data_IF_473248863058
#
_entry.id   IF_473248863058
#
_cell.length_a   1.000
_cell.length_b   1.000
_cell.length_c   1.000
_cell.angle_alpha   90.00
_cell.angle_beta   90.00
_cell.angle_gamma   90.00
#
_symmetry.space_group_name_H-M   'P 1'
#
loop_
_entity.id
_entity.type
_entity.pdbx_description
1 polymer ?
#
# COMPACT_ATOMS: atom_id res chain seq x y z
N UNK A 1 -91.28 -2.28 -28.33
CA UNK A 1 -90.67 -2.21 -27.22
C UNK A 1 -89.21 -2.56 -26.70
N UNK A 2 -88.51 -0.93 -26.94
CA UNK A 2 -86.91 -1.26 -27.11
C UNK A 2 -86.82 -0.50 -25.28
N UNK A 3 -85.79 -1.10 -24.68
CA UNK A 3 -85.45 -0.78 -23.54
C UNK A 3 -83.65 -1.40 -23.92
N UNK A 4 -83.05 -0.15 -24.01
CA UNK A 4 -81.90 0.43 -23.68
C UNK A 4 -81.27 -0.07 -22.88
N UNK A 5 -80.17 -0.80 -22.36
CA UNK A 5 -79.04 -0.68 -21.41
C UNK A 5 -78.47 0.08 -21.46
N UNK A 6 -77.93 1.05 -20.94
CA UNK A 6 -76.83 1.97 -20.77
C UNK A 6 -75.49 0.93 -19.46
N UNK A 7 -74.22 0.80 -20.47
CA UNK A 7 -73.04 0.62 -19.94
C UNK A 7 -72.31 1.57 -19.46
N UNK A 8 -72.41 2.08 -18.29
CA UNK A 8 -71.75 2.96 -17.14
C UNK A 8 -69.71 1.99 -17.49
N UNK A 9 -69.17 2.28 -17.93
CA UNK A 9 -68.16 2.08 -17.83
C UNK A 9 -67.18 2.77 -16.94
N UNK A 10 -67.01 2.32 -16.00
CA UNK A 10 -65.80 2.79 -14.27
C UNK A 10 -64.42 2.87 -15.12
N UNK A 11 -64.05 3.86 -15.48
CA UNK A 11 -62.92 4.48 -15.56
C UNK A 11 -62.46 4.99 -14.60
N UNK A 12 -61.53 4.21 -13.25
CA UNK A 12 -61.75 5.02 -11.92
C UNK A 12 -60.30 3.95 -11.50
N UNK A 13 -59.19 3.79 -12.26
CA UNK A 13 -58.19 2.54 -11.72
C UNK A 13 -56.60 3.13 -12.05
N UNK A 14 -56.50 4.12 -12.85
CA UNK A 14 -55.55 4.34 -13.28
C UNK A 14 -54.73 5.64 -12.37
N UNK A 15 -55.30 6.08 -11.64
CA UNK A 15 -54.56 7.22 -11.35
C UNK A 15 -54.35 7.41 -9.68
N UNK A 16 -54.21 6.51 -9.20
CA UNK A 16 -54.16 6.27 -7.58
C UNK A 16 -52.38 5.52 -7.63
N UNK A 17 -51.81 4.71 -9.26
CA UNK A 17 -50.12 3.93 -8.81
C UNK A 17 -49.64 5.45 -9.62
N UNK A 18 -50.11 6.27 -10.07
CA UNK A 18 -49.39 7.45 -10.87
C UNK A 18 -49.00 8.18 -9.75
N UNK A 19 -49.64 8.48 -8.51
CA UNK A 19 -49.62 9.19 -7.71
C UNK A 19 -49.24 8.73 -6.62
N UNK A 20 -48.70 7.22 -6.55
CA UNK A 20 -48.19 6.46 -5.45
C UNK A 20 -46.69 6.52 -5.68
N UNK A 21 -46.29 6.39 -7.45
CA UNK A 21 -45.07 6.35 -7.69
C UNK A 21 -44.27 7.53 -8.14
N UNK A 22 -45.28 9.06 -7.82
CA UNK A 22 -44.17 10.17 -8.14
C UNK A 22 -43.98 10.76 -6.90
N UNK A 23 -44.81 10.11 -5.37
CA UNK A 23 -44.56 10.59 -3.91
C UNK A 23 -43.43 9.32 -3.81
N UNK A 24 -42.81 8.59 -4.70
CA UNK A 24 -42.17 7.65 -4.16
C UNK A 24 -40.67 8.70 -4.92
N UNK A 25 -41.21 8.69 -5.84
CA UNK A 25 -39.51 9.42 -6.89
C UNK A 25 -38.99 10.64 -6.06
N UNK A 26 -40.16 11.52 -5.74
CA UNK A 26 -40.14 12.79 -4.72
C UNK A 26 -38.84 12.42 -3.44
N UNK A 27 -39.73 11.27 -2.43
CA UNK A 27 -39.08 11.43 -0.91
C UNK A 27 -37.42 10.83 -1.73
N UNK A 28 -37.52 9.99 -2.50
CA UNK A 28 -36.13 9.31 -3.01
C UNK A 28 -35.17 10.24 -3.67
N UNK A 29 -36.10 11.28 -4.00
CA UNK A 29 -34.68 12.56 -4.73
C UNK A 29 -34.46 13.28 -3.72
N UNK A 30 -35.45 13.30 -2.31
CA UNK A 30 -35.54 14.64 -1.30
C UNK A 30 -33.76 13.81 -0.66
N UNK A 31 -34.04 12.19 -0.46
CA UNK A 31 -33.08 11.65 0.36
C UNK A 31 -31.93 11.61 -0.36
N UNK A 32 -31.61 11.18 -1.42
CA UNK A 32 -30.75 11.92 -2.63
C UNK A 32 -29.68 13.51 -2.28
N UNK A 33 -31.06 14.26 -2.49
CA UNK A 33 -29.95 15.18 -2.28
C UNK A 33 -29.71 15.22 -0.70
N UNK A 34 -30.49 14.98 0.33
CA UNK A 34 -29.43 14.94 1.76
C UNK A 34 -28.03 14.85 1.74
N UNK A 35 -27.87 13.05 1.14
CA UNK A 35 -26.64 12.84 0.86
C UNK A 35 -25.98 13.53 0.04
N UNK A 36 -26.09 13.95 -1.34
CA UNK A 36 -24.96 14.76 -1.54
C UNK A 36 -24.78 16.13 -1.09
N UNK A 37 -25.75 17.16 -0.17
CA UNK A 37 -25.03 17.74 0.63
C UNK A 37 -24.43 17.37 1.56
N UNK A 38 -24.70 16.21 2.23
CA UNK A 38 -23.92 15.62 3.36
C UNK A 38 -22.45 15.55 2.94
N UNK A 39 -21.90 15.11 1.61
CA UNK A 39 -20.99 14.50 1.02
C UNK A 39 -20.05 15.79 0.10
N UNK A 40 -20.67 16.89 -0.11
CA UNK A 40 -20.12 18.24 -0.42
C UNK A 40 -19.83 18.93 0.93
N UNK A 41 -20.07 18.74 1.90
CA UNK A 41 -19.95 19.13 3.20
C UNK A 41 -18.54 19.06 3.92
N UNK A 42 -18.56 17.70 3.75
CA UNK A 42 -17.37 16.30 4.19
C UNK A 42 -16.29 17.14 3.31
N UNK A 43 -16.67 17.24 1.87
CA UNK A 43 -15.45 17.67 0.72
C UNK A 43 -14.95 19.20 1.25
N UNK A 44 -15.82 19.85 1.64
CA UNK A 44 -15.38 21.32 1.89
C UNK A 44 -14.66 21.70 3.70
N UNK A 45 -14.94 20.71 4.15
CA UNK A 45 -14.31 20.23 5.59
C UNK A 45 -13.05 19.97 4.99
N UNK A 46 -12.36 18.68 4.48
CA UNK A 46 -11.41 18.18 4.16
C UNK A 46 -10.96 19.16 3.62
N UNK A 47 -11.20 20.05 2.23
CA UNK A 47 -10.24 20.82 1.25
C UNK A 47 -10.11 21.98 2.36
N UNK A 48 -10.96 22.02 3.47
CA UNK A 48 -10.49 23.49 4.45
C UNK A 48 -9.50 22.92 5.41
N UNK A 49 -9.37 21.78 5.59
CA UNK A 49 -8.37 20.96 6.30
C UNK A 49 -6.67 21.15 6.08
N UNK A 50 -7.02 20.46 4.47
CA UNK A 50 -5.79 20.26 3.39
C UNK A 50 -5.15 21.69 3.31
N UNK A 51 -6.11 23.07 3.42
CA UNK A 51 -5.72 24.16 3.05
C UNK A 51 -4.74 25.11 4.36
N UNK A 52 -5.46 24.23 5.23
CA UNK A 52 -5.13 24.38 6.83
C UNK A 52 -3.52 23.85 6.89
N UNK A 53 -3.34 22.67 6.18
CA UNK A 53 -2.16 22.04 6.75
C UNK A 53 -1.20 22.65 5.65
N UNK A 54 -1.51 23.01 4.73
CA UNK A 54 -0.58 23.87 3.85
C UNK A 54 -0.18 25.52 4.21
N UNK A 55 -1.36 25.87 5.23
CA UNK A 55 -0.73 27.31 5.30
C UNK A 55 -0.55 26.92 6.88
N UNK A 56 -0.26 25.85 7.64
CA UNK A 56 0.54 26.02 8.82
C UNK A 56 1.85 26.64 8.57
N UNK A 57 2.48 28.18 9.14
CA UNK A 57 3.30 28.36 8.67
C UNK A 57 4.88 27.77 8.98
N UNK A 58 5.57 27.33 7.87
CA UNK A 58 6.64 26.28 7.84
C UNK A 58 7.29 26.68 9.38
N UNK A 59 7.90 26.06 10.55
CA UNK A 59 8.49 26.75 11.49
C UNK A 59 9.73 26.81 10.79
N UNK A 60 9.66 27.86 10.37
CA UNK A 60 11.21 28.88 9.95
C UNK A 60 11.81 28.98 11.68
N UNK A 61 12.76 27.83 11.93
CA UNK A 61 13.58 27.58 12.87
C UNK A 61 15.00 28.03 12.27
N UNK A 62 14.74 29.53 11.92
CA UNK A 62 16.23 30.18 11.82
C UNK A 62 16.90 30.67 13.17
N UNK A 63 17.40 29.39 13.96
CA UNK A 63 18.47 29.71 14.34
C UNK A 63 20.09 29.57 13.66
N UNK A 64 20.95 30.80 13.99
CA UNK A 64 22.27 30.40 12.95
C UNK A 64 22.94 29.86 14.09
N UNK A 65 22.86 28.32 13.93
CA UNK A 65 23.64 27.21 14.40
C UNK A 65 25.16 27.18 13.94
N UNK A 66 25.94 27.48 14.43
CA UNK A 66 27.79 27.49 13.95
C UNK A 66 27.58 26.20 13.42
N UNK A 67 28.27 26.19 12.01
CA UNK A 67 28.61 25.11 11.22
C UNK A 67 29.62 24.20 11.77
N UNK A 68 29.10 22.87 12.33
CA UNK A 68 29.67 21.66 12.85
C UNK A 68 30.15 21.44 11.07
N UNK A 69 31.46 20.75 11.05
CA UNK A 69 32.26 20.62 9.77
C UNK A 69 31.87 19.25 9.72
N UNK A 70 31.35 19.57 8.20
CA UNK A 70 31.00 18.51 7.26
C UNK A 70 31.11 16.96 7.77
N UNK A 71 30.23 16.76 8.66
CA UNK A 71 29.48 15.18 9.13
C UNK A 71 28.35 14.92 7.78
N UNK A 72 29.36 13.93 6.72
CA UNK A 72 28.03 13.83 5.59
C UNK A 72 27.00 12.94 6.27
N UNK A 73 25.94 13.05 5.95
CA UNK A 73 24.47 12.48 6.49
C UNK A 73 24.90 11.05 6.33
N UNK A 74 25.16 10.03 7.71
CA UNK A 74 25.20 8.73 8.33
C UNK A 74 24.68 7.70 6.49
N UNK A 75 25.14 7.85 5.97
CA UNK A 75 24.59 6.78 4.44
C UNK A 75 24.44 5.68 4.82
N UNK A 76 23.03 5.24 3.90
CA UNK A 76 22.65 4.10 4.09
C UNK A 76 23.60 3.30 3.22
N UNK A 77 23.78 1.55 3.67
CA UNK A 77 24.72 0.54 3.17
C UNK A 77 23.68 -0.14 2.77
N UNK A 78 23.31 -0.06 1.32
CA UNK A 78 22.40 -1.15 0.67
C UNK A 78 23.67 -2.37 0.33
N UNK A 79 22.92 -3.28 1.03
CA UNK A 79 23.46 -5.19 0.42
C UNK A 79 22.28 -5.53 -0.16
N UNK A 80 22.72 -5.28 -1.93
CA UNK A 80 21.68 -6.74 -2.79
C UNK A 80 22.20 -7.77 -2.72
N UNK A 81 21.19 -8.82 -2.63
CA UNK A 81 20.87 -10.40 -2.99
C UNK A 81 19.85 -10.38 -4.10
N UNK A 82 20.61 -10.77 -5.09
CA UNK A 82 19.82 -11.50 -6.42
C UNK A 82 18.36 -12.57 -6.11
N UNK A 83 17.22 -12.09 -6.56
CA UNK A 83 16.52 -12.85 -6.18
C UNK A 83 16.59 -14.40 -6.64
N UNK A 84 17.05 -14.78 -7.25
CA UNK A 84 17.29 -15.66 -8.31
C UNK A 84 17.73 -16.89 -7.23
N UNK A 85 19.11 -15.94 -6.07
CA UNK A 85 19.94 -16.62 -5.71
C UNK A 85 19.27 -17.31 -4.29
N UNK A 86 18.23 -16.08 -3.75
CA UNK A 86 17.83 -16.45 -2.20
C UNK A 86 16.41 -17.06 -2.85
N UNK A 87 15.60 -17.47 -3.77
CA UNK A 87 14.22 -17.93 -3.85
C UNK A 87 14.78 -18.84 -5.14
N UNK A 88 13.29 -19.94 -4.99
CA UNK A 88 13.30 -20.65 -7.00
C UNK A 88 11.57 -19.38 -7.14
N UNK A 89 11.74 -19.73 -8.36
CA UNK A 89 10.37 -18.93 -9.16
C UNK A 89 9.32 -18.98 -8.84
N UNK A 90 8.40 -17.73 -8.10
CA UNK A 90 7.29 -18.09 -7.29
C UNK A 90 7.51 -18.20 -6.27
N UNK A 91 8.59 -19.07 -5.82
CA UNK A 91 8.50 -19.10 -4.17
C UNK A 91 9.33 -18.23 -3.09
N UNK A 92 8.85 -18.42 -1.86
CA UNK A 92 9.68 -17.99 -0.41
C UNK A 92 10.19 -18.83 0.55
N UNK A 93 10.55 -19.74 0.02
CA UNK A 93 11.50 -20.56 0.81
C UNK A 93 13.29 -20.05 0.30
N UNK A 94 13.72 -20.42 1.39
CA UNK A 94 15.25 -19.95 0.67
C UNK A 94 16.16 -21.25 0.19
N UNK A 95 15.97 -20.87 -0.94
CA UNK A 95 17.48 -21.85 -1.22
C UNK A 95 18.87 -22.32 -0.60
N UNK A 96 19.50 -23.04 -0.43
CA UNK A 96 20.62 -23.43 0.08
C UNK A 96 21.91 -22.42 -0.29
N UNK A 97 22.03 -21.51 -1.41
CA UNK A 97 22.90 -20.58 -1.99
C UNK A 97 22.47 -19.78 -1.26
N UNK A 98 21.04 -19.38 -1.45
CA UNK A 98 21.04 -18.07 -0.05
C UNK A 98 21.13 -17.69 0.58
N UNK A 99 20.91 -19.34 2.06
CA UNK A 99 20.99 -19.18 3.01
C UNK A 99 22.76 -18.88 3.15
N UNK A 100 23.52 -19.35 2.56
CA UNK A 100 25.00 -19.38 2.47
C UNK A 100 25.09 -18.02 2.80
N UNK A 101 25.01 -16.99 1.39
CA UNK A 101 25.14 -15.66 1.14
C UNK A 101 24.76 -15.02 2.47
N UNK A 102 23.17 -15.01 3.09
CA UNK A 102 22.78 -14.28 4.04
C UNK A 102 23.52 -14.64 5.54
N UNK A 103 24.02 -16.01 5.46
CA UNK A 103 25.02 -16.25 6.64
C UNK A 103 25.68 -15.21 7.05
N UNK A 104 26.52 -14.80 5.98
CA UNK A 104 27.94 -14.33 5.79
C UNK A 104 27.06 -12.12 5.48
N UNK A 105 25.66 -12.16 5.40
CA UNK A 105 25.47 -11.01 5.97
C UNK A 105 25.32 -10.88 7.22
N UNK A 106 24.51 -11.65 8.22
CA UNK A 106 24.39 -11.83 9.35
C UNK A 106 25.51 -11.50 10.02
N UNK A 107 26.74 -12.37 9.76
CA UNK A 107 27.73 -12.14 10.26
C UNK A 107 28.33 -10.58 10.41
N UNK A 108 28.42 -10.17 9.10
CA UNK A 108 28.45 -8.50 8.78
C UNK A 108 27.70 -7.56 9.75
N UNK A 109 26.39 -7.58 9.88
CA UNK A 109 25.59 -7.03 10.49
C UNK A 109 25.60 -6.94 11.98
N UNK A 110 26.08 -8.37 12.40
CA UNK A 110 26.38 -8.37 13.62
C UNK A 110 27.76 -7.88 14.44
N UNK A 111 29.04 -8.59 13.36
CA UNK A 111 30.14 -7.40 13.79
C UNK A 111 30.51 -6.30 13.37
N UNK A 112 29.59 -5.32 12.29
CA UNK A 112 30.14 -4.14 11.86
C UNK A 112 28.90 -2.99 12.47
N UNK A 113 27.62 -3.62 11.99
CA UNK A 113 26.67 -2.64 11.96
C UNK A 113 25.24 -3.40 13.36
N UNK A 114 25.93 -3.67 14.30
CA UNK A 114 25.15 -4.36 15.88
C UNK A 114 24.37 -3.12 16.36
N UNK A 115 24.42 -1.84 16.16
CA UNK A 115 23.33 -1.03 16.92
C UNK A 115 22.87 -0.45 15.72
N UNK A 116 23.23 -0.75 14.41
CA UNK A 116 22.17 -0.14 12.89
C UNK A 116 20.44 -0.99 12.92
N UNK A 117 19.76 -0.08 12.64
CA UNK A 117 18.62 -0.73 11.93
C UNK A 117 18.58 -1.31 10.52
N UNK A 118 17.54 -2.51 10.32
CA UNK A 118 18.09 -2.41 9.05
C UNK A 118 16.84 -2.84 8.87
N UNK A 119 16.65 -2.25 7.35
CA UNK A 119 15.53 -2.90 6.62
C UNK A 119 15.47 -3.61 5.19
N UNK A 120 14.82 -4.18 5.07
CA UNK A 120 14.80 -5.27 3.79
C UNK A 120 13.81 -4.80 3.02
N UNK A 121 13.83 -4.56 2.24
CA UNK A 121 13.13 -4.25 0.99
C UNK A 121 12.94 -4.98 -0.23
N UNK A 122 12.10 -5.84 -0.07
CA UNK A 122 11.70 -7.33 -1.65
C UNK A 122 11.25 -6.27 -2.64
N UNK A 123 11.75 -7.05 -3.88
CA UNK A 123 11.37 -6.46 -5.39
C UNK A 123 11.48 -7.74 -6.03
N UNK A 124 10.02 -7.59 -6.81
CA UNK A 124 9.88 -8.04 -8.31
C UNK A 124 10.25 -8.32 -9.78
N UNK A 125 10.25 -8.32 -10.38
CA UNK A 125 9.94 -8.08 -11.92
C UNK A 125 8.94 -7.51 -12.06
N UNK A 126 8.26 -6.77 -13.17
CA UNK A 126 7.32 -6.10 -13.67
C UNK A 126 6.43 -7.49 -14.46
N UNK A 127 6.37 -8.42 -14.36
CA UNK A 127 5.64 -9.33 -15.28
C UNK A 127 4.53 -9.43 -13.97
N UNK A 128 3.18 -9.78 -14.43
CA UNK A 128 2.18 -10.50 -13.33
C UNK A 128 1.86 -11.72 -13.03
N UNK A 129 2.15 -12.27 -11.73
CA UNK A 129 1.83 -13.61 -10.94
C UNK A 129 0.77 -14.39 -11.64
N UNK A 130 1.02 -15.32 -12.72
CA UNK A 130 0.40 -16.78 -13.29
C UNK A 130 0.04 -17.15 -12.36
N UNK A 131 1.08 -17.94 -11.96
CA UNK A 131 0.82 -19.25 -11.42
C UNK A 131 1.76 -20.06 -10.16
N UNK A 132 1.44 -18.28 -9.40
CA UNK A 132 1.54 -18.63 -7.81
C UNK A 132 0.57 -18.47 -6.49
N UNK A 133 0.24 -18.81 -5.58
CA UNK A 133 -0.43 -18.82 -4.65
C UNK A 133 -0.36 -16.96 -3.99
N UNK A 134 0.54 -16.89 -4.26
CA UNK A 134 0.36 -15.07 -3.78
C UNK A 134 -0.52 -13.93 -4.81
N UNK A 135 -1.28 -12.90 -4.43
CA UNK A 135 -2.49 -12.13 -4.84
C UNK A 135 -1.37 -11.48 -5.37
N UNK A 136 -0.51 -11.15 -5.40
CA UNK A 136 0.10 -9.43 -5.92
C UNK A 136 1.42 -9.83 -5.89
N UNK A 137 2.27 -9.09 -6.52
CA UNK A 137 3.51 -8.96 -6.69
C UNK A 137 4.50 -7.78 -5.37
N UNK A 138 3.71 -7.24 -4.51
CA UNK A 138 3.82 -6.78 -3.26
C UNK A 138 3.69 -8.21 -2.30
N UNK A 139 2.45 -8.43 -2.04
CA UNK A 139 2.40 -9.82 -1.30
C UNK A 139 3.47 -10.39 -1.40
N UNK A 140 4.08 -11.20 -2.75
CA UNK A 140 5.37 -11.82 -2.99
C UNK A 140 6.62 -11.07 -2.37
N UNK A 141 6.54 -10.21 -2.57
CA UNK A 141 7.65 -9.78 -2.06
C UNK A 141 7.76 -8.74 -0.74
N UNK A 142 6.61 -8.62 0.06
CA UNK A 142 6.88 -8.73 1.07
C UNK A 142 6.79 -10.03 1.94
N UNK A 143 6.51 -11.14 1.69
CA UNK A 143 6.70 -12.26 2.08
C UNK A 143 8.01 -12.89 1.49
N UNK A 144 8.56 -12.60 0.81
CA UNK A 144 10.20 -12.65 0.61
C UNK A 144 10.80 -12.12 1.57
N UNK A 145 10.39 -10.91 2.25
CA UNK A 145 11.59 -10.36 2.91
C UNK A 145 11.49 -10.58 3.91
N UNK A 146 10.09 -11.13 4.61
CA UNK A 146 10.00 -11.62 5.96
C UNK A 146 10.37 -12.67 5.98
N UNK A 147 10.84 -13.98 5.31
CA UNK A 147 11.42 -15.06 5.30
C UNK A 147 12.98 -14.53 5.25
N UNK A 148 13.71 -13.81 4.57
CA UNK A 148 14.75 -13.07 5.11
C UNK A 148 15.01 -12.67 6.22
N UNK A 149 14.13 -11.96 6.45
CA UNK A 149 14.04 -11.38 8.51
C UNK A 149 14.34 -12.56 9.33
N UNK A 150 12.83 -13.18 8.68
CA UNK A 150 12.94 -14.85 9.77
C UNK A 150 14.45 -15.48 10.03
N UNK A 151 15.07 -15.68 8.48
CA UNK A 151 15.91 -15.93 8.67
C UNK A 151 17.43 -15.30 9.42
N UNK A 152 17.62 -14.19 9.15
CA UNK A 152 19.02 -13.52 9.64
C UNK A 152 18.60 -13.35 11.39
N UNK A 153 17.23 -13.29 12.21
CA UNK A 153 17.01 -13.08 13.40
C UNK A 153 17.33 -14.24 13.52
N UNK A 154 17.20 -15.72 13.00
CA UNK A 154 17.82 -17.11 13.44
C UNK A 154 19.40 -17.23 13.79
N UNK A 155 20.26 -16.67 12.86
CA UNK A 155 21.04 -16.05 13.03
C UNK A 155 22.07 -14.95 13.91
N UNK A 156 21.02 -15.04 14.57
CA UNK A 156 21.74 -13.78 15.92
C UNK A 156 21.34 -12.46 15.64
N UNK A 157 20.63 -11.69 14.87
CA UNK A 157 20.42 -10.42 14.41
C UNK A 157 19.11 -10.07 14.88
N UNK A 158 19.26 -8.86 15.87
CA UNK A 158 17.84 -8.84 16.54
C UNK A 158 16.24 -8.33 15.93
N UNK A 159 15.51 -8.97 16.35
CA UNK A 159 14.27 -8.77 15.19
C UNK A 159 13.54 -7.71 15.29
N UNK A 160 14.12 -6.91 16.52
CA UNK A 160 13.50 -5.43 16.86
C UNK A 160 13.91 -4.57 15.66
N UNK A 161 15.24 -4.60 15.45
CA UNK A 161 15.79 -3.49 14.70
C UNK A 161 15.66 -3.84 13.45
N UNK A 162 15.14 -5.35 12.74
CA UNK A 162 14.53 -5.31 11.43
C UNK A 162 13.51 -5.14 10.88
N UNK A 163 13.04 -4.01 9.38
CA UNK A 163 11.91 -3.86 9.41
C UNK A 163 11.78 -4.43 8.13
N UNK A 164 10.57 -4.99 7.66
CA UNK A 164 10.51 -5.51 6.28
C UNK A 164 9.36 -4.66 5.41
N UNK A 165 9.73 -4.27 3.94
CA UNK A 165 8.93 -3.70 3.11
C UNK A 165 9.05 -4.77 1.71
N UNK A 166 7.80 -4.91 1.31
CA UNK A 166 7.51 -5.28 -0.01
C UNK A 166 7.17 -4.70 -1.37
N UNK A 167 8.03 -4.28 -2.09
CA UNK A 167 7.86 -2.75 -2.80
C UNK A 167 7.42 -3.36 -4.59
N UNK A 168 7.33 -4.56 -4.45
CA UNK A 168 6.81 -5.44 -5.89
C UNK A 168 7.61 -5.21 -6.73
N UNK A 169 6.22 -4.33 -8.02
CA UNK A 169 7.35 -3.87 -9.11
C UNK A 169 7.78 -2.39 -8.75
N UNK A 170 7.52 -1.68 -8.21
CA UNK A 170 7.66 -0.29 -7.97
C UNK A 170 9.23 0.27 -8.50
N UNK A 171 9.79 -0.68 -8.12
CA UNK A 171 11.10 0.10 -8.50
C UNK A 171 12.44 -0.80 -9.59
N UNK A 172 11.60 -0.72 -10.50
CA UNK A 172 12.91 -2.04 -11.49
C UNK A 172 14.04 -1.62 -11.87
N UNK A 173 15.01 -2.47 -12.01
CA UNK A 173 16.41 -2.35 -12.58
C UNK A 173 15.93 -2.58 -14.50
N UNK A 174 17.51 -1.96 -14.76
CA UNK A 174 17.44 -2.17 -16.59
C UNK A 174 16.73 -3.76 -17.06
N UNK A 175 17.06 -4.64 -15.97
CA UNK A 175 16.53 -6.19 -16.38
C UNK A 175 15.72 -6.82 -15.57
N UNK A 176 15.15 -7.72 -15.90
CA UNK A 176 14.21 -8.19 -14.95
C UNK A 176 14.85 -9.09 -13.79
N UNK A 177 15.47 -9.87 -14.15
CA UNK A 177 16.54 -10.23 -13.13
C UNK A 177 16.98 -9.40 -12.26
N UNK A 178 17.53 -8.53 -12.68
CA UNK A 178 18.04 -7.46 -11.48
C UNK A 178 17.05 -6.76 -10.82
N UNK A 179 15.59 -6.91 -10.95
CA UNK A 179 14.52 -6.51 -10.64
C UNK A 179 13.92 -6.87 -9.83
N UNK A 180 14.26 -8.89 -9.64
CA UNK A 180 14.03 -9.47 -8.76
C UNK A 180 15.14 -9.65 -7.90
N UNK A 181 15.32 -8.88 -6.69
CA UNK A 181 16.22 -9.05 -5.55
C UNK A 181 15.79 -8.47 -3.89
N UNK A 182 16.23 -8.54 -2.88
CA UNK A 182 15.99 -8.35 -1.89
C UNK A 182 17.32 -7.37 -1.60
N UNK A 183 17.12 -6.67 -1.34
CA UNK A 183 17.57 -5.05 -0.43
C UNK A 183 17.76 -5.00 0.80
N UNK A 184 18.49 -5.84 1.52
CA UNK A 184 19.17 -5.24 3.12
C UNK A 184 19.76 -3.88 3.06
N UNK A 185 19.24 -3.11 3.86
CA UNK A 185 19.79 -1.36 4.24
C UNK A 185 19.40 -1.34 5.43
N UNK A 186 20.93 -1.16 5.93
CA UNK A 186 21.66 -0.85 6.83
C UNK A 186 21.51 0.85 7.22
N UNK A 187 20.90 1.01 7.90
CA UNK A 187 20.25 2.67 8.01
C UNK A 187 21.30 3.19 9.16
N UNK A 188 21.66 4.42 8.47
CA UNK A 188 22.79 5.12 8.87
C UNK A 188 22.25 5.61 10.39
N UNK A 189 22.92 5.98 11.34
CA UNK A 189 22.95 6.53 12.73
C UNK A 189 23.22 7.74 12.60
#
# INVERSE_FOLDING_TARGET
MMVVGASTLLLGGCNDSQKADSARMADENATLKVTTNEQADELARMRAENERLKAAPAVTQSQPVAEPKTATPPRDVVIEVAGDVLFASGQVSLRKEGKDELDKIAKNLNAKYSSNRVRIEGHTDSDPIKKSKWPSNEALSQARAEEVKKYLSSKGVASDRITTVGLGATKPKATKPASRRVDIVVVGN
#
